data_IF_263009774730
#
_entry.id   IF_263009774730
#
_cell.length_a   1.000
_cell.length_b   1.000
_cell.length_c   1.000
_cell.angle_alpha   90.00
_cell.angle_beta   90.00
_cell.angle_gamma   90.00
#
_symmetry.space_group_name_H-M   'P 1'
#
loop_
_entity.id
_entity.type
_entity.pdbx_description
1 polymer ?
#
# COMPACT_ATOMS: atom_id res chain seq x y z
N UNK A 1 -6.52 -47.08 48.71
CA UNK A 1 -5.37 -45.99 48.32
C UNK A 1 -5.44 -45.51 47.14
N UNK A 2 -5.12 -44.27 46.53
CA UNK A 2 -5.36 -43.94 45.15
C UNK A 2 -6.60 -42.93 44.75
N UNK A 3 -6.92 -41.92 45.09
CA UNK A 3 -7.71 -40.61 44.70
C UNK A 3 -7.11 -40.62 42.76
N UNK A 4 -7.52 -40.51 41.62
CA UNK A 4 -7.40 -40.02 40.89
C UNK A 4 -7.50 -38.04 40.76
N UNK A 5 -6.92 -37.61 40.66
CA UNK A 5 -6.49 -35.96 40.48
C UNK A 5 -7.16 -35.44 39.47
N UNK A 6 -8.70 -35.54 38.51
CA UNK A 6 -8.94 -34.35 37.80
C UNK A 6 -8.44 -33.44 37.82
N UNK A 7 -7.56 -32.89 36.76
CA UNK A 7 -7.00 -31.46 36.07
C UNK A 7 -7.78 -31.46 35.45
N UNK A 8 -8.34 -30.09 35.32
CA UNK A 8 -9.22 -28.93 35.13
C UNK A 8 -7.60 -28.10 33.78
N UNK A 9 -7.37 -28.93 32.77
CA UNK A 9 -6.94 -28.16 31.82
C UNK A 9 -8.37 -27.08 30.71
N UNK A 10 -7.93 -25.56 31.73
CA UNK A 10 -8.84 -24.95 30.51
C UNK A 10 -7.34 -24.53 29.44
N UNK A 11 -8.32 -24.69 28.10
CA UNK A 11 -7.69 -24.80 27.03
C UNK A 11 -8.24 -23.56 26.78
N UNK A 12 -7.07 -22.61 27.17
CA UNK A 12 -7.26 -21.08 26.72
C UNK A 12 -6.65 -21.44 25.21
N UNK A 13 -8.13 -20.46 24.20
CA UNK A 13 -7.81 -20.29 22.75
C UNK A 13 -7.53 -19.33 22.88
N UNK A 14 -6.20 -19.07 22.43
CA UNK A 14 -4.87 -17.72 22.09
C UNK A 14 -5.66 -17.50 20.73
N UNK A 15 -7.21 -16.78 20.35
CA UNK A 15 -7.78 -16.14 18.90
C UNK A 15 -6.46 -15.34 18.67
N UNK A 16 -5.40 -15.80 18.00
CA UNK A 16 -5.09 -14.78 17.74
C UNK A 16 -5.64 -13.41 17.10
N UNK A 17 -5.60 -12.37 17.17
CA UNK A 17 -5.87 -11.33 16.15
C UNK A 17 -5.23 -11.50 15.15
N UNK A 18 -6.23 -12.29 14.29
CA UNK A 18 -5.55 -11.46 12.89
C UNK A 18 -6.14 -10.29 12.60
N UNK A 19 -4.92 -9.34 12.03
CA UNK A 19 -5.37 -7.86 11.30
C UNK A 19 -6.05 -7.81 10.40
N UNK A 20 -6.80 -7.43 10.70
CA UNK A 20 -7.69 -7.95 9.44
C UNK A 20 -7.23 -6.41 8.31
N UNK A 21 -7.31 -6.75 7.35
CA UNK A 21 -7.24 -5.38 6.28
C UNK A 21 -8.25 -3.97 6.65
N UNK A 22 -7.29 -3.01 6.57
CA UNK A 22 -8.27 -2.16 6.49
C UNK A 22 -8.70 -1.92 5.48
N UNK A 23 -10.00 -2.22 5.17
CA UNK A 23 -10.71 -2.08 4.06
C UNK A 23 -10.98 -0.30 4.13
N UNK A 24 -10.04 0.02 3.61
CA UNK A 24 -10.42 1.92 2.98
C UNK A 24 -10.70 1.54 1.88
N UNK A 25 -12.25 1.33 2.09
CA UNK A 25 -13.56 1.29 0.59
C UNK A 25 -13.37 3.14 0.44
N UNK A 26 -12.54 2.62 -0.82
CA UNK A 26 -12.32 4.08 -1.40
C UNK A 26 -13.87 3.99 -2.41
N UNK A 27 -14.91 4.68 -1.95
CA UNK A 27 -15.80 4.89 -2.58
C UNK A 27 -14.91 6.26 -3.62
N UNK A 28 -15.67 6.29 -4.42
CA UNK A 28 -15.39 7.38 -5.28
C UNK A 28 -16.19 8.49 -5.08
N UNK A 29 -15.97 9.38 -4.26
CA UNK A 29 -16.82 10.45 -3.91
C UNK A 29 -16.30 11.60 -5.45
N UNK A 30 -17.28 11.94 -5.57
CA UNK A 30 -18.27 12.93 -6.57
C UNK A 30 -17.89 14.15 -5.92
N UNK A 31 -16.81 14.88 -6.18
CA UNK A 31 -16.85 16.09 -6.01
C UNK A 31 -17.18 17.68 -6.56
N UNK A 32 -17.49 17.35 -7.93
CA UNK A 32 -17.90 17.94 -9.03
C UNK A 32 -16.93 18.78 -9.56
N UNK A 33 -15.58 18.07 -9.44
CA UNK A 33 -13.98 18.28 -10.07
C UNK A 33 -14.05 17.99 -11.40
N UNK A 34 -14.31 18.53 -12.28
CA UNK A 34 -13.64 17.91 -13.68
C UNK A 34 -12.10 17.23 -13.50
N UNK A 35 -11.72 15.86 -13.77
CA UNK A 35 -10.96 15.35 -13.93
C UNK A 35 -10.04 15.73 -15.54
N UNK A 36 -8.53 15.72 -15.86
CA UNK A 36 -8.09 16.42 -16.86
C UNK A 36 -8.56 14.74 -17.61
N UNK A 37 -8.97 14.82 -18.80
CA UNK A 37 -8.68 14.71 -20.33
C UNK A 37 -7.30 13.90 -20.40
N UNK A 38 -7.39 12.68 -20.78
CA UNK A 38 -5.77 12.26 -20.61
C UNK A 38 -5.77 11.11 -21.77
N UNK A 39 -4.87 11.02 -22.32
CA UNK A 39 -4.38 9.82 -23.60
C UNK A 39 -3.99 8.95 -22.97
N UNK A 40 -4.74 7.82 -22.38
CA UNK A 40 -4.33 6.49 -21.51
C UNK A 40 -5.48 5.75 -21.59
N UNK A 41 -5.34 4.40 -21.42
CA UNK A 41 -6.17 3.40 -21.72
C UNK A 41 -7.11 3.38 -20.59
N UNK A 42 -6.24 3.37 -19.53
CA UNK A 42 -6.26 2.98 -17.83
C UNK A 42 -5.57 3.99 -17.03
N UNK A 43 -6.26 4.75 -15.90
CA UNK A 43 -5.28 5.55 -15.10
C UNK A 43 -6.03 5.55 -14.02
N UNK A 44 -5.26 6.14 -12.82
CA UNK A 44 -5.65 6.02 -11.58
C UNK A 44 -4.88 7.54 -11.14
N UNK A 45 -5.79 8.47 -10.19
CA UNK A 45 -4.80 9.25 -9.33
C UNK A 45 -5.15 9.01 -7.33
N UNK A 46 -4.31 8.67 -6.48
CA UNK A 46 -4.89 7.97 -5.39
C UNK A 46 -3.74 8.88 -4.02
N UNK A 47 -4.50 9.40 -3.34
CA UNK A 47 -3.80 10.00 -2.12
C UNK A 47 -3.36 8.93 -1.65
N UNK A 48 -1.94 9.37 -1.04
CA UNK A 48 -0.86 7.98 -0.51
C UNK A 48 -1.31 8.02 0.99
N UNK A 49 -1.92 8.65 1.71
CA UNK A 49 -1.84 9.23 2.82
C UNK A 49 -3.78 8.63 3.21
N UNK A 50 -4.34 8.94 2.60
CA UNK A 50 -5.57 8.71 3.14
C UNK A 50 -6.27 7.11 2.19
N UNK A 51 -5.71 7.34 0.87
CA UNK A 51 -6.10 6.51 0.12
C UNK A 51 -6.73 6.34 -1.11
N UNK A 52 -7.82 7.74 -0.79
CA UNK A 52 -8.81 8.04 -1.71
C UNK A 52 -8.32 8.34 -3.00
N UNK A 53 -9.22 7.96 -3.91
CA UNK A 53 -8.93 8.04 -5.33
C UNK A 53 -10.10 9.17 -5.88
N UNK A 54 -8.61 10.18 -6.53
CA UNK A 54 -9.17 11.36 -6.86
C UNK A 54 -9.48 11.39 -7.86
N UNK A 55 -9.18 10.67 -8.93
CA UNK A 55 -9.67 10.38 -10.53
C UNK A 55 -9.56 9.05 -11.16
N UNK A 56 -10.12 8.63 -11.78
CA UNK A 56 -9.97 7.66 -12.77
C UNK A 56 -10.21 6.54 -13.72
N UNK A 57 -9.78 6.41 -14.30
CA UNK A 57 -10.28 5.67 -16.00
C UNK A 57 -10.24 4.27 -15.84
N UNK A 58 -11.06 3.30 -16.10
CA UNK A 58 -10.99 2.15 -15.85
C UNK A 58 -10.07 1.57 -14.93
N UNK A 59 -10.33 1.96 -13.98
CA UNK A 59 -9.24 1.69 -12.47
C UNK A 59 -8.38 0.25 -12.73
N UNK A 60 -10.00 -0.70 -12.85
CA UNK A 60 -9.52 -2.10 -12.34
C UNK A 60 -9.89 -2.99 -13.76
N UNK A 61 -9.17 -2.67 -14.61
CA UNK A 61 -9.25 -2.95 -15.87
C UNK A 61 -7.75 -4.11 -15.99
N UNK A 62 -8.06 -5.06 -16.41
CA UNK A 62 -6.97 -5.78 -16.59
C UNK A 62 -5.72 -5.22 -17.76
N UNK A 63 -4.79 -5.38 -17.65
CA UNK A 63 -3.54 -4.53 -18.65
C UNK A 63 -2.33 -5.25 -18.92
N UNK A 64 -1.58 -4.99 -19.19
CA UNK A 64 0.06 -5.48 -19.30
C UNK A 64 1.27 -4.91 -18.57
N UNK A 65 1.13 -5.52 -17.09
CA UNK A 65 2.08 -4.50 -16.45
C UNK A 65 3.71 -4.20 -17.23
N UNK A 66 4.21 -4.66 -17.62
CA UNK A 66 5.55 -4.67 -18.70
C UNK A 66 6.33 -4.55 -17.38
N UNK A 67 7.47 -3.72 -17.25
CA UNK A 67 8.53 -3.74 -16.32
C UNK A 67 7.92 -2.74 -14.84
N UNK A 68 6.50 -2.61 -15.24
CA UNK A 68 5.83 -2.15 -13.90
C UNK A 68 5.93 -3.32 -12.98
N UNK A 69 6.26 -4.85 -13.80
CA UNK A 69 6.34 -5.50 -12.90
C UNK A 69 7.34 -5.67 -11.59
N UNK A 70 8.49 -5.07 -12.12
CA UNK A 70 10.08 -4.80 -10.98
C UNK A 70 9.78 -4.12 -9.81
N UNK A 71 8.40 -3.43 -9.74
CA UNK A 71 8.00 -2.60 -8.63
C UNK A 71 7.40 -3.61 -7.73
N UNK A 72 7.09 -4.92 -8.23
CA UNK A 72 6.95 -5.83 -6.88
C UNK A 72 8.26 -7.05 -6.79
N UNK A 73 9.34 -7.05 -7.99
CA UNK A 73 10.35 -7.76 -7.50
C UNK A 73 11.22 -6.80 -6.24
N UNK A 74 11.07 -5.54 -6.55
CA UNK A 74 11.70 -4.33 -5.78
C UNK A 74 11.03 -4.51 -4.18
N UNK A 75 9.76 -4.66 -4.46
CA UNK A 75 8.95 -4.76 -3.18
C UNK A 75 9.33 -6.27 -1.83
N UNK A 76 9.49 -7.70 -2.87
CA UNK A 76 9.93 -8.65 -2.49
C UNK A 76 11.69 -8.55 -1.76
N UNK A 77 12.61 -8.11 -2.78
CA UNK A 77 13.65 -7.82 -2.50
C UNK A 77 13.86 -6.42 -1.23
N UNK A 78 13.34 -5.39 -0.91
CA UNK A 78 13.45 -5.16 -0.03
C UNK A 78 13.10 -5.41 1.40
N UNK A 79 11.88 -6.02 1.18
CA UNK A 79 11.11 -6.83 2.34
C UNK A 79 12.59 -7.97 3.06
N UNK A 80 13.08 -8.58 1.79
CA UNK A 80 13.71 -9.81 2.58
C UNK A 80 15.34 -9.16 3.16
N UNK A 81 15.78 -7.73 2.61
CA UNK A 81 16.60 -7.18 3.10
C UNK A 81 16.43 -6.84 4.43
N UNK A 82 14.83 -5.85 4.66
CA UNK A 82 14.57 -5.54 5.92
C UNK A 82 14.24 -6.37 7.05
N UNK A 83 14.11 -7.79 6.46
CA UNK A 83 13.79 -8.81 7.55
C UNK A 83 15.40 -9.69 7.61
N UNK A 84 16.38 -8.90 6.98
CA UNK A 84 17.94 -9.80 7.03
C UNK A 84 18.14 -10.46 6.77
N UNK A 85 17.36 -11.26 5.95
CA UNK A 85 17.45 -12.41 5.21
C UNK A 85 18.63 -12.58 4.15
N UNK A 86 18.90 -11.41 3.42
CA UNK A 86 19.88 -10.56 2.54
C UNK A 86 20.55 -9.87 2.80
N UNK A 87 21.89 -9.32 2.73
CA UNK A 87 22.45 -8.06 2.52
C UNK A 87 23.03 -7.44 1.62
N UNK A 88 22.84 -6.04 1.28
CA UNK A 88 23.27 -5.32 0.36
C UNK A 88 24.71 -5.57 -0.34
N UNK A 89 25.42 -5.62 0.48
CA UNK A 89 27.07 -6.77 0.25
C UNK A 89 27.24 -7.74 0.02
N UNK A 90 26.39 -8.72 -0.33
CA UNK A 90 26.35 -10.38 -0.73
C UNK A 90 26.90 -10.13 -1.75
N UNK A 91 27.72 -10.41 -2.71
CA UNK A 91 28.24 -11.19 -3.78
C UNK A 91 27.27 -12.10 -4.32
N UNK A 92 26.63 -11.71 -5.53
CA UNK A 92 26.05 -13.11 -6.21
C UNK A 92 26.53 -13.27 -7.61
N UNK A 93 26.96 -15.13 -7.72
CA UNK A 93 27.46 -15.40 -9.10
C UNK A 93 26.37 -15.15 -9.87
N UNK A 94 26.40 -14.69 -11.15
CA UNK A 94 25.91 -14.64 -12.39
C UNK A 94 25.74 -16.11 -13.43
N UNK A 95 24.76 -16.61 -13.13
CA UNK A 95 24.48 -17.87 -13.32
C UNK A 95 24.19 -17.79 -15.23
N UNK A 96 23.72 -18.69 -16.28
CA UNK A 96 23.75 -18.66 -17.16
C UNK A 96 22.12 -18.35 -17.70
N UNK A 97 20.94 -18.74 -16.65
CA UNK A 97 19.71 -17.94 -16.67
C UNK A 97 20.00 -16.08 -16.84
N UNK A 98 21.02 -15.76 -16.03
CA UNK A 98 20.96 -14.47 -15.50
C UNK A 98 21.47 -13.30 -17.00
N UNK A 99 22.47 -14.23 -17.57
CA UNK A 99 22.88 -13.55 -18.54
C UNK A 99 22.77 -13.09 -19.37
N UNK A 100 23.01 -11.31 -19.32
CA UNK A 100 22.78 -10.29 -20.54
C UNK A 100 22.68 -10.61 -21.93
N UNK A 101 23.22 -11.25 -22.44
CA UNK A 101 23.29 -12.01 -23.33
C UNK A 101 21.80 -12.51 -24.03
N UNK A 102 20.99 -13.11 -22.86
CA UNK A 102 19.86 -13.81 -22.89
C UNK A 102 18.58 -12.88 -22.88
N UNK A 103 18.41 -11.65 -22.97
CA UNK A 103 18.36 -10.46 -22.91
C UNK A 103 17.93 -9.79 -23.96
N UNK A 104 18.17 -10.39 -25.08
CA UNK A 104 18.23 -9.21 -26.96
C UNK A 104 17.27 -8.09 -26.71
N UNK A 105 17.24 -7.38 -27.43
CA UNK A 105 16.15 -5.96 -27.87
C UNK A 105 15.87 -5.66 -26.02
N UNK A 106 15.60 -5.98 -25.06
CA UNK A 106 15.28 -5.43 -23.94
C UNK A 106 16.68 -4.80 -22.70
N UNK A 107 15.41 -4.33 -21.80
CA UNK A 107 16.06 -3.46 -20.66
C UNK A 107 16.94 -4.35 -19.76
N UNK A 108 18.38 -4.04 -19.60
CA UNK A 108 19.86 -4.66 -19.23
C UNK A 108 20.27 -4.28 -18.43
N UNK A 109 20.93 -4.76 -17.14
CA UNK A 109 22.41 -4.29 -16.64
C UNK A 109 23.79 -4.80 -17.56
N UNK A 110 23.78 -5.68 -18.13
CA UNK A 110 25.15 -6.03 -19.02
C UNK A 110 25.40 -6.90 -18.31
N UNK A 111 25.10 -8.09 -17.45
CA UNK A 111 25.72 -9.05 -16.43
C UNK A 111 26.53 -10.38 -17.31
N UNK A 112 27.75 -10.41 -17.29
CA UNK A 112 28.60 -11.44 -18.10
C UNK A 112 28.16 -12.77 -17.04
N UNK A 113 28.15 -13.88 -17.63
CA UNK A 113 28.40 -15.61 -16.81
C UNK A 113 29.76 -15.55 -15.91
N UNK A 114 29.29 -16.08 -15.16
CA UNK A 114 30.61 -16.11 -13.76
C UNK A 114 30.84 -14.93 -13.54
N UNK A 115 30.42 -13.88 -13.35
CA UNK A 115 31.10 -12.70 -12.87
C UNK A 115 30.44 -12.65 -11.12
N UNK A 116 30.94 -12.09 -10.28
CA UNK A 116 30.56 -11.45 -8.91
C UNK A 116 29.62 -9.91 -9.23
N UNK A 117 28.20 -9.87 -9.07
CA UNK A 117 27.49 -8.60 -8.05
C UNK A 117 27.10 -8.38 -6.95
N UNK A 118 26.88 -7.28 -6.33
CA UNK A 118 26.70 -7.22 -5.63
C UNK A 118 24.86 -7.20 -5.24
N UNK A 119 24.21 -7.22 -4.56
CA UNK A 119 23.38 -7.96 -4.16
C UNK A 119 22.49 -6.16 -4.60
N UNK A 120 23.42 -5.07 -3.92
CA UNK A 120 22.78 -3.69 -4.29
C UNK A 120 23.09 -3.13 -5.56
N UNK A 121 24.16 -3.70 -6.21
CA UNK A 121 24.13 -3.07 -7.67
C UNK A 121 22.88 -3.60 -8.95
N UNK A 122 22.92 -4.98 -8.18
CA UNK A 122 21.80 -5.51 -8.90
C UNK A 122 20.32 -5.00 -8.63
N UNK A 123 19.83 -4.70 -7.59
CA UNK A 123 18.34 -3.82 -7.11
C UNK A 123 18.52 -2.46 -7.83
N UNK A 124 20.03 -1.69 -7.88
CA UNK A 124 20.02 -0.57 -8.38
C UNK A 124 19.73 -1.04 -10.13
N UNK A 125 20.24 -2.13 -10.70
CA UNK A 125 20.15 -2.54 -12.09
C UNK A 125 18.64 -2.42 -12.16
N UNK A 126 18.13 -3.15 -11.26
CA UNK A 126 16.89 -3.50 -11.27
C UNK A 126 15.54 -2.11 -11.12
N UNK A 127 15.79 -1.44 -10.58
CA UNK A 127 15.41 -0.33 -9.70
C UNK A 127 15.34 0.66 -11.02
N UNK A 128 16.73 1.43 -11.12
CA UNK A 128 17.01 2.33 -12.35
C UNK A 128 16.79 2.44 -13.79
N UNK A 129 17.37 1.04 -14.19
CA UNK A 129 17.47 0.73 -15.20
C UNK A 129 16.97 0.04 -15.97
N UNK A 130 15.96 -0.81 -15.22
CA UNK A 130 15.10 -1.65 -15.50
C UNK A 130 15.20 -3.07 -16.53
N UNK A 131 16.75 -3.38 -15.20
CA UNK A 131 17.42 -4.67 -16.01
C UNK A 131 16.81 -5.97 -16.10
N UNK A 132 16.10 -6.78 -16.86
CA UNK A 132 15.55 -7.72 -16.68
C UNK A 132 16.53 -9.07 -16.42
N UNK A 133 18.14 -9.19 -16.56
CA UNK A 133 19.11 -9.92 -16.06
C UNK A 133 19.50 -9.62 -14.80
N UNK A 134 19.70 -8.69 -14.41
CA UNK A 134 19.53 -7.82 -12.97
C UNK A 134 18.35 -8.90 -11.83
N UNK A 135 17.06 -8.46 -12.96
CA UNK A 135 15.96 -9.01 -11.85
C UNK A 135 16.14 -10.81 -11.60
N UNK A 136 16.67 -11.72 -13.01
CA UNK A 136 16.49 -13.19 -12.61
C UNK A 136 17.39 -13.37 -11.51
N UNK A 137 18.74 -12.60 -11.89
CA UNK A 137 20.17 -12.95 -10.86
C UNK A 137 19.42 -12.60 -9.38
N UNK A 138 18.95 -11.93 -8.90
CA UNK A 138 18.35 -11.25 -7.73
C UNK A 138 17.08 -12.06 -6.93
N UNK A 139 16.41 -12.57 -8.12
CA UNK A 139 15.45 -13.33 -8.12
C UNK A 139 15.82 -14.80 -7.49
N UNK A 140 17.09 -15.27 -8.37
CA UNK A 140 17.50 -16.72 -7.69
C UNK A 140 18.11 -16.47 -6.52
N UNK A 141 18.99 -15.54 -5.93
CA UNK A 141 19.77 -15.21 -5.10
C UNK A 141 18.87 -14.94 -4.00
N UNK A 142 17.65 -14.45 -4.16
CA UNK A 142 16.66 -14.50 -3.05
C UNK A 142 15.58 -15.89 -2.32
N UNK A 143 15.48 -16.17 -4.01
CA UNK A 143 14.70 -17.44 -3.47
C UNK A 143 15.05 -18.50 -4.07
N UNK A 144 15.95 -18.61 -4.26
CA UNK A 144 17.13 -20.03 -4.94
C UNK A 144 16.19 -20.13 -6.39
N UNK A 145 15.31 -19.92 -6.55
CA UNK A 145 14.61 -19.48 -8.08
C UNK A 145 13.65 -18.62 -8.49
N UNK A 146 13.27 -18.56 -10.11
CA UNK A 146 12.92 -17.59 -10.56
C UNK A 146 11.29 -18.32 -10.27
N UNK A 147 10.67 -19.20 -10.17
CA UNK A 147 9.60 -19.67 -10.14
C UNK A 147 9.23 -19.20 -8.19
N UNK A 148 9.95 -19.91 -7.18
CA UNK A 148 10.01 -19.34 -6.20
C UNK A 148 9.33 -18.25 -5.86
N UNK A 149 10.31 -17.55 -6.38
CA UNK A 149 10.50 -15.90 -6.54
C UNK A 149 9.15 -15.35 -6.69
N UNK A 150 8.76 -15.69 -8.07
CA UNK A 150 7.28 -14.93 -8.51
C UNK A 150 6.12 -16.17 -7.40
N UNK A 151 6.22 -17.29 -6.84
CA UNK A 151 5.49 -17.16 -5.86
C UNK A 151 5.43 -16.40 -5.24
N UNK A 152 6.49 -15.84 -4.06
CA UNK A 152 7.00 -14.55 -3.45
C UNK A 152 5.90 -13.48 -3.75
N UNK A 153 6.13 -13.08 -5.16
CA UNK A 153 5.25 -11.84 -5.53
C UNK A 153 3.95 -12.18 -5.44
N UNK A 154 3.06 -13.44 -5.99
CA UNK A 154 2.02 -13.49 -5.97
C UNK A 154 1.17 -13.70 -4.63
N UNK A 155 2.22 -14.27 -3.41
CA UNK A 155 1.75 -13.73 -1.96
C UNK A 155 1.69 -12.20 -1.19
N UNK A 156 2.47 -11.29 -1.78
CA UNK A 156 2.23 -9.88 -1.78
C UNK A 156 0.58 -9.33 -2.58
N UNK A 157 0.48 -10.14 -3.32
CA UNK A 157 -0.99 -10.09 -4.73
C UNK A 157 -1.93 -10.32 -3.27
N UNK A 158 -1.63 -11.90 -3.29
CA UNK A 158 -2.90 -11.53 -1.97
C UNK A 158 -3.01 -10.91 -0.85
N UNK A 159 -1.86 -10.38 0.02
CA UNK A 159 -1.60 -10.39 1.51
C UNK A 159 -2.29 -8.29 1.34
N UNK A 160 -1.87 -7.96 -0.42
CA UNK A 160 -2.57 -6.54 -0.31
C UNK A 160 -3.81 -6.40 -0.62
N UNK A 161 -4.64 -7.57 -1.11
CA UNK A 161 -5.63 -7.50 -1.60
C UNK A 161 -6.04 -7.17 -3.05
N UNK A 162 -4.52 -7.36 -3.87
CA UNK A 162 -4.57 -6.90 -5.26
C UNK A 162 -5.54 -7.62 -5.98
N UNK A 163 -6.83 -7.67 -6.59
CA UNK A 163 -7.94 -8.29 -7.23
C UNK A 163 -7.96 -7.99 -8.39
N UNK A 164 -6.75 -7.85 -9.02
CA UNK A 164 -6.84 -7.84 -10.86
C UNK A 164 -5.27 -7.71 -10.55
N UNK A 165 -4.14 -8.55 -10.34
CA UNK A 165 -3.22 -8.55 -10.33
C UNK A 165 -2.67 -10.19 -10.28
N UNK A 166 -1.64 -10.53 -11.55
CA UNK A 166 -1.13 -12.29 -11.17
C UNK A 166 0.34 -11.74 -11.97
N UNK A 167 1.44 -12.36 -11.14
CA UNK A 167 2.87 -12.52 -12.23
C UNK A 167 3.01 -13.99 -12.00
N UNK A 168 3.86 -13.96 -13.62
CA UNK A 168 4.37 -15.35 -14.29
C UNK A 168 5.89 -14.68 -14.20
N UNK A 169 6.51 -13.27 -14.10
CA UNK A 169 7.96 -13.47 -14.56
C UNK A 169 7.96 -12.16 -13.46
N UNK A 170 9.45 -12.05 -13.54
CA UNK A 170 9.83 -11.23 -12.51
C UNK A 170 10.71 -9.92 -12.74
N UNK A 171 10.60 -10.15 -14.08
CA UNK A 171 11.19 -9.05 -15.05
C UNK A 171 9.67 -8.31 -15.42
N UNK A 172 8.95 -8.90 -16.27
CA UNK A 172 7.42 -8.23 -16.91
C UNK A 172 7.71 -8.51 -18.19
N UNK A 173 8.15 -9.42 -18.71
CA UNK A 173 7.87 -9.81 -20.20
C UNK A 173 6.57 -10.28 -20.70
N UNK A 174 5.88 -9.94 -21.53
CA UNK A 174 4.90 -10.58 -21.84
C UNK A 174 4.62 -11.74 -21.81
N UNK A 175 3.35 -12.05 -21.04
CA UNK A 175 2.93 -13.26 -20.72
C UNK A 175 1.35 -13.66 -20.88
N UNK A 176 0.29 -14.21 -21.73
CA UNK A 176 -1.18 -13.64 -21.16
C UNK A 176 -1.75 -13.92 -20.32
N UNK A 177 -1.05 -14.64 -18.97
CA UNK A 177 -1.48 -15.02 -17.54
C UNK A 177 -0.49 -13.96 -16.85
N UNK A 178 -0.03 -13.03 -17.49
CA UNK A 178 0.54 -11.65 -16.38
C UNK A 178 0.01 -10.56 -17.12
N UNK A 179 -0.89 -9.95 -15.57
CA UNK A 179 -1.53 -8.93 -15.68
C UNK A 179 -1.73 -8.21 -14.30
N UNK A 180 -1.98 -6.51 -14.20
CA UNK A 180 -2.18 -5.98 -12.75
C UNK A 180 -2.86 -5.22 -13.86
N UNK A 181 -3.78 -3.77 -12.49
CA UNK A 181 -4.64 -2.96 -13.22
C UNK A 181 -3.82 -1.33 -12.41
N UNK A 182 -4.50 -0.35 -12.82
CA UNK A 182 -3.84 1.21 -12.51
C UNK A 182 -3.97 1.47 -11.03
N UNK A 183 -5.33 0.19 -10.61
CA UNK A 183 -5.54 0.62 -9.09
C UNK A 183 -4.75 -0.19 -8.59
N UNK A 184 -4.26 -1.34 -8.56
CA UNK A 184 -3.12 -2.28 -8.05
C UNK A 184 -1.57 -2.01 -8.32
N UNK A 185 -1.77 -1.49 -9.24
CA UNK A 185 -0.04 -0.62 -9.37
C UNK A 185 0.18 0.38 -8.46
N UNK A 186 -0.89 1.50 -7.88
CA UNK A 186 -1.12 2.25 -7.30
C UNK A 186 -1.03 1.90 -5.44
N UNK A 187 -1.80 0.88 -5.55
CA UNK A 187 -1.40 -0.18 -4.09
C UNK A 187 -0.14 -0.44 -4.00
N UNK A 188 0.36 -1.31 -5.05
CA UNK A 188 1.73 -1.41 -4.91
C UNK A 188 3.27 -0.44 -4.40
N UNK A 189 2.60 0.42 -5.14
CA UNK A 189 3.63 1.74 -5.27
C UNK A 189 3.28 2.66 -3.88
N UNK A 190 1.99 2.46 -3.04
CA UNK A 190 1.68 2.61 -1.39
C UNK A 190 2.52 1.97 -0.65
N UNK A 191 2.70 0.48 -1.12
CA UNK A 191 3.39 -0.71 -0.61
C UNK A 191 4.43 -0.42 -0.22
N UNK A 192 5.03 0.20 -1.60
CA UNK A 192 6.86 0.17 -1.68
C UNK A 192 7.02 1.33 -0.76
N UNK A 193 6.60 2.48 -0.61
CA UNK A 193 6.86 4.04 0.08
C UNK A 193 6.44 3.75 1.13
N UNK A 194 5.66 3.00 1.62
CA UNK A 194 5.18 2.96 3.21
C UNK A 194 5.93 2.08 4.03
N UNK A 195 6.15 1.10 3.28
CA UNK A 195 6.47 -0.33 4.31
C UNK A 195 8.32 -0.36 3.81
N UNK A 196 8.89 0.07 2.68
CA UNK A 196 10.26 -0.25 2.01
C UNK A 196 11.25 1.15 2.25
N UNK A 197 10.90 2.20 2.97
CA UNK A 197 11.29 3.36 2.53
C UNK A 197 12.61 3.87 2.09
N UNK A 198 13.73 2.64 2.75
CA UNK A 198 15.07 2.39 2.09
C UNK A 198 15.26 2.39 0.61
N UNK A 199 14.74 1.25 0.31
CA UNK A 199 14.51 0.95 -1.05
C UNK A 199 13.62 1.61 -1.91
N UNK A 200 12.82 2.54 -1.57
CA UNK A 200 12.07 3.59 -2.29
C UNK A 200 12.76 4.57 -2.78
N UNK A 201 13.92 5.23 -1.53
CA UNK A 201 14.53 6.25 -2.13
C UNK A 201 15.83 5.79 -3.43
N UNK A 202 15.92 4.73 -3.75
CA UNK A 202 16.99 4.32 -4.79
C UNK A 202 15.76 4.50 -6.26
N UNK A 203 14.85 4.72 -6.45
CA UNK A 203 13.85 5.12 -6.96
C UNK A 203 13.69 6.77 -7.89
N UNK A 204 14.83 7.29 -6.78
CA UNK A 204 14.91 8.74 -6.84
C UNK A 204 16.25 8.90 -7.89
N UNK A 205 17.23 8.21 -7.63
CA UNK A 205 18.72 7.80 -8.15
C UNK A 205 18.57 7.96 -9.79
N UNK A 206 19.04 9.40 -10.52
CA UNK A 206 18.85 9.74 -11.57
C UNK A 206 19.50 8.80 -12.41
N UNK A 207 20.76 8.31 -12.05
CA UNK A 207 21.59 7.63 -13.12
C UNK A 207 22.28 6.39 -12.47
N UNK A 208 22.83 5.26 -13.18
CA UNK A 208 23.52 4.45 -12.33
C UNK A 208 24.52 3.58 -13.09
N UNK A 209 26.01 3.54 -12.36
CA UNK A 209 27.32 2.77 -13.48
C UNK A 209 27.47 1.80 -12.98
N UNK A 210 27.38 1.31 -13.99
CA UNK A 210 27.55 -0.56 -13.83
C UNK A 210 28.65 -1.15 -14.91
N UNK A 211 29.62 -1.68 -14.70
CA UNK A 211 30.50 -2.45 -15.63
C UNK A 211 31.54 -0.80 -16.99
N UNK A 212 31.34 0.16 -15.94
CA UNK A 212 31.76 1.17 -16.81
C UNK A 212 30.61 1.63 -17.86
N UNK A 213 29.54 1.59 -17.60
CA UNK A 213 28.38 1.75 -18.72
C UNK A 213 27.77 2.51 -17.90
N UNK A 214 27.49 3.87 -18.04
CA UNK A 214 26.67 4.87 -17.40
C UNK A 214 25.18 4.47 -18.25
N UNK A 215 24.16 4.57 -17.38
CA UNK A 215 22.80 4.40 -17.65
C UNK A 215 21.59 5.17 -16.99
N UNK A 216 20.72 5.80 -17.56
CA UNK A 216 19.87 6.81 -17.30
C UNK A 216 18.57 6.21 -16.61
N UNK A 217 18.24 6.69 -15.03
CA UNK A 217 16.80 6.35 -14.87
C UNK A 217 15.92 6.60 -15.77
N UNK A 218 14.94 5.23 -16.31
CA UNK A 218 14.00 6.12 -17.26
C UNK A 218 12.77 6.84 -16.99
N UNK A 219 12.48 7.24 -15.68
CA UNK A 219 11.22 8.02 -15.17
C UNK A 219 12.02 9.16 -14.92
N UNK A 220 11.47 10.13 -16.48
CA UNK A 220 12.08 11.46 -17.09
C UNK A 220 11.50 12.55 -15.81
N UNK A 221 10.18 12.36 -15.12
CA UNK A 221 9.91 13.25 -14.53
C UNK A 221 10.64 13.52 -13.24
N UNK A 222 11.60 12.80 -12.81
CA UNK A 222 13.15 13.07 -11.76
C UNK A 222 13.66 14.45 -12.08
N UNK A 223 13.91 14.67 -13.55
CA UNK A 223 14.41 16.01 -14.06
C UNK A 223 13.41 17.12 -14.32
N UNK A 224 12.09 16.97 -13.72
CA UNK A 224 11.17 18.11 -14.13
C UNK A 224 10.99 19.18 -12.64
N UNK A 225 11.31 20.47 -13.07
CA UNK A 225 11.72 21.18 -11.75
C UNK A 225 10.42 21.82 -11.43
N UNK A 226 9.27 21.63 -11.83
CA UNK A 226 7.98 22.31 -11.62
C UNK A 226 7.41 21.28 -10.55
N UNK A 227 7.77 19.91 -10.43
CA UNK A 227 7.27 19.39 -9.62
C UNK A 227 8.08 18.29 -8.92
N UNK A 228 8.00 17.82 -7.40
CA UNK A 228 8.94 17.01 -6.71
C UNK A 228 8.65 15.69 -6.75
N UNK A 229 9.03 15.12 -8.05
CA UNK A 229 9.04 13.91 -8.43
C UNK A 229 9.87 13.10 -7.85
N UNK A 230 9.83 11.86 -7.20
CA UNK A 230 10.42 10.90 -6.33
C UNK A 230 10.91 9.19 -6.61
N UNK A 231 9.68 8.89 -7.66
CA UNK A 231 9.59 7.49 -8.12
C UNK A 231 8.52 7.88 -9.15
N UNK A 232 7.64 6.67 -9.33
CA UNK A 232 8.05 5.44 -9.35
C UNK A 232 8.86 4.40 -10.50
N UNK A 233 7.99 3.52 -11.43
CA UNK A 233 8.83 2.56 -12.32
C UNK A 233 7.80 3.07 -13.66
N UNK A 234 8.61 2.82 -14.89
CA UNK A 234 8.33 2.79 -16.27
C UNK A 234 8.00 1.86 -16.70
N UNK A 235 7.26 1.32 -17.36
CA UNK A 235 6.84 0.21 -18.35
C UNK A 235 6.58 0.05 -19.95
N UNK A 236 6.94 -0.66 -20.42
CA UNK A 236 6.89 -0.63 -22.19
C UNK A 236 6.48 -1.96 -22.80
N UNK A 237 6.01 -2.53 -23.59
CA UNK A 237 5.81 -3.70 -24.42
C UNK A 237 4.89 -3.23 -25.48
N UNK A 238 5.17 -3.57 -27.04
CA UNK A 238 4.36 -3.42 -27.71
C UNK A 238 2.49 -3.50 -27.54
N UNK A 239 2.38 -4.66 -26.62
CA UNK A 239 0.65 -5.20 -26.23
C UNK A 239 0.53 -4.42 -25.05
N UNK A 240 1.48 -3.71 -24.53
CA UNK A 240 1.47 -2.85 -23.05
C UNK A 240 1.04 -1.51 -23.44
N UNK A 241 1.73 -1.18 -24.58
CA UNK A 241 1.78 0.57 -24.88
C UNK A 241 2.60 0.97 -23.69
N UNK A 242 2.84 2.06 -23.56
CA UNK A 242 3.21 2.82 -22.87
C UNK A 242 2.76 3.36 -21.15
N UNK A 243 3.52 3.01 -20.14
CA UNK A 243 3.09 2.87 -18.89
C UNK A 243 3.73 3.96 -18.13
N UNK A 244 3.45 4.44 -16.95
CA UNK A 244 4.21 4.96 -15.59
C UNK A 244 2.94 5.09 -14.31
N UNK A 245 4.03 4.54 -13.52
CA UNK A 245 3.46 4.93 -11.84
C UNK A 245 4.31 6.31 -11.52
N UNK A 246 3.93 6.93 -11.03
CA UNK A 246 4.48 8.22 -10.49
C UNK A 246 4.19 8.68 -9.03
N UNK A 247 5.00 9.16 -8.59
CA UNK A 247 4.90 9.55 -7.16
C UNK A 247 5.45 10.43 -6.93
N UNK A 248 4.69 11.58 -6.55
CA UNK A 248 5.11 12.92 -6.22
C UNK A 248 4.67 13.53 -4.67
N UNK A 249 5.16 14.76 -4.26
CA UNK A 249 5.24 15.30 -3.09
C UNK A 249 4.91 16.99 -3.22
N UNK A 250 4.27 17.65 -2.41
CA UNK A 250 4.17 19.20 -2.83
C UNK A 250 5.03 19.46 -1.35
N UNK A 251 4.73 20.75 -0.93
CA UNK A 251 5.24 22.05 0.28
C UNK A 251 5.12 21.37 1.25
N UNK A 252 3.40 20.94 1.57
CA UNK A 252 2.88 20.57 2.68
C UNK A 252 2.62 19.36 2.84
N UNK A 253 3.59 18.74 2.13
CA UNK A 253 3.94 16.98 2.82
C UNK A 253 2.44 16.10 2.08
N UNK A 254 1.83 16.80 1.37
CA UNK A 254 0.52 16.14 0.51
C UNK A 254 1.46 14.89 -0.62
N UNK A 255 1.31 13.85 -0.36
CA UNK A 255 1.46 12.85 -1.42
C UNK A 255 0.41 11.81 -2.75
N UNK A 256 0.82 12.65 -3.54
CA UNK A 256 0.37 11.64 -4.80
C UNK A 256 0.81 10.80 -5.82
N UNK A 257 0.18 9.63 -5.66
CA UNK A 257 0.42 8.75 -6.67
C UNK A 257 -0.47 8.21 -7.79
N UNK A 258 0.33 8.59 -9.04
CA UNK A 258 -0.54 8.50 -10.06
C UNK A 258 0.15 6.93 -11.11
N UNK A 259 -0.93 7.04 -11.65
CA UNK A 259 -0.50 5.90 -12.41
C UNK A 259 -1.56 5.91 -14.55
N UNK A 260 -0.56 5.85 -15.27
CA UNK A 260 -1.53 5.75 -16.57
C UNK A 260 -0.83 4.20 -17.14
N UNK A 261 -1.35 3.71 -18.09
CA UNK A 261 -0.93 2.41 -18.44
C UNK A 261 -2.19 2.47 -20.01
N UNK A 262 -0.87 1.99 -21.10
CA UNK A 262 -1.77 2.02 -22.74
C UNK A 262 -1.35 3.51 -23.42
N UNK A 263 -0.75 4.50 -22.83
CA UNK A 263 -0.13 5.79 -23.31
C UNK A 263 0.29 5.66 -24.88
N UNK A 264 -0.08 6.10 -26.15
CA UNK A 264 0.45 5.67 -27.22
C UNK A 264 2.14 6.16 -27.51
N UNK A 265 3.05 6.83 -26.87
CA UNK A 265 4.41 7.57 -26.81
C UNK A 265 4.91 7.48 -25.36
N UNK A 266 6.14 7.42 -25.69
CA UNK A 266 7.29 7.12 -24.49
C UNK A 266 7.26 8.50 -23.73
N UNK A 267 7.17 9.97 -24.28
CA UNK A 267 7.03 11.09 -23.76
C UNK A 267 5.47 11.35 -23.73
N UNK A 268 4.51 10.97 -24.24
CA UNK A 268 3.20 11.23 -23.53
C UNK A 268 2.83 10.54 -21.94
N UNK A 269 3.35 9.55 -21.88
CA UNK A 269 3.29 8.62 -20.14
C UNK A 269 3.80 9.99 -19.66
N UNK A 270 4.46 10.13 -19.52
CA UNK A 270 5.21 11.53 -18.72
C UNK A 270 4.37 13.05 -18.78
N UNK A 271 3.85 13.01 -19.70
CA UNK A 271 3.01 14.91 -20.06
C UNK A 271 1.84 14.05 -19.12
N UNK A 272 0.61 13.00 -19.28
CA UNK A 272 -0.55 12.70 -18.83
C UNK A 272 -0.50 12.26 -16.97
N UNK A 273 0.96 11.54 -17.24
CA UNK A 273 1.19 11.46 -15.40
C UNK A 273 1.44 12.79 -14.59
N UNK A 274 2.05 13.58 -15.29
CA UNK A 274 2.29 15.25 -14.51
C UNK A 274 0.54 16.21 -14.54
N UNK A 275 0.09 15.63 -15.84
CA UNK A 275 -0.67 16.77 -15.77
C UNK A 275 -1.73 16.30 -14.52
N UNK A 276 -1.81 14.53 -14.59
CA UNK A 276 -2.95 14.23 -13.48
C UNK A 276 -2.20 14.48 -12.09
N UNK A 277 -0.90 14.44 -11.61
CA UNK A 277 -0.22 15.10 -10.46
C UNK A 277 -0.66 16.49 -10.08
N UNK A 278 -0.35 17.53 -11.16
CA UNK A 278 -0.64 18.26 -11.17
C UNK A 278 -2.27 19.15 -10.94
N UNK A 279 -2.90 18.54 -11.52
CA UNK A 279 -4.89 18.88 -11.51
C UNK A 279 -4.59 18.06 -9.84
N UNK A 280 -4.02 17.05 -9.61
CA UNK A 280 -4.64 16.21 -8.09
C UNK A 280 -4.12 17.78 -7.16
N UNK A 281 -2.32 18.23 -7.16
CA UNK A 281 -2.09 19.47 -5.98
C UNK A 281 -3.38 20.73 -5.96
N UNK A 282 -3.88 20.74 -7.46
CA UNK A 282 -4.14 22.34 -7.86
C UNK A 282 -5.55 22.34 -6.71
N UNK A 283 -6.05 20.99 -6.76
CA UNK A 283 -7.77 20.59 -6.63
C UNK A 283 -8.04 19.80 -4.77
N UNK A 284 -7.25 19.34 -3.97
CA UNK A 284 -7.74 18.73 -3.27
C UNK A 284 -6.28 19.51 -2.36
N UNK A 285 -6.38 18.93 -1.05
CA UNK A 285 -5.85 18.94 0.25
C UNK A 285 -6.05 17.86 1.10
N UNK A 286 -5.01 17.15 1.46
CA UNK A 286 -4.87 16.15 2.81
C UNK A 286 -4.66 16.53 4.13
N UNK A 287 -5.00 16.29 4.68
CA UNK A 287 -4.64 16.60 6.57
C UNK A 287 -4.92 15.33 7.20
N UNK A 288 -3.86 15.37 8.68
CA UNK A 288 -4.60 14.36 9.64
C UNK A 288 -5.57 14.49 10.03
N UNK A 289 -6.55 13.73 10.24
CA UNK A 289 -7.67 14.14 11.33
C UNK A 289 -7.36 13.66 12.67
N UNK A 290 -7.09 12.53 12.46
CA UNK A 290 -6.51 11.86 14.30
C UNK A 290 -5.65 11.07 13.75
N UNK A 291 -4.95 11.10 15.35
CA UNK A 291 -3.38 11.16 15.62
C UNK A 291 -3.84 9.51 16.53
N UNK A 292 -2.70 8.54 15.91
CA UNK A 292 -2.50 7.38 16.20
C UNK A 292 -1.72 7.59 18.01
N UNK A 293 -2.50 6.97 18.81
CA UNK A 293 -2.57 6.51 20.66
C UNK A 293 -3.70 7.71 20.77
N UNK A 294 -4.02 8.84 20.71
CA UNK A 294 -4.41 9.27 21.06
C UNK A 294 -6.18 9.24 21.13
N UNK A 295 -6.59 9.25 22.57
CA UNK A 295 -8.15 9.20 22.59
C UNK A 295 -9.02 10.42 22.20
N UNK A 296 -9.94 9.56 21.29
CA UNK A 296 -11.28 10.55 20.85
C UNK A 296 -12.42 11.07 21.55
N UNK A 297 -12.94 9.81 21.86
CA UNK A 297 -13.71 9.89 23.05
C UNK A 297 -13.76 8.91 23.61
N UNK A 298 -14.43 8.78 25.27
CA UNK A 298 -14.29 8.02 26.13
C UNK A 298 -16.13 7.80 26.07
N UNK A 299 -16.57 6.13 26.02
CA UNK A 299 -17.45 5.55 26.29
C UNK A 299 -17.59 4.96 27.20
N UNK A 300 -18.79 4.75 28.14
CA UNK A 300 -19.32 3.84 29.25
C UNK A 300 -19.10 2.28 28.32
N UNK A 301 -18.74 1.27 29.35
CA UNK A 301 -18.80 -0.22 28.95
C UNK A 301 -19.16 -0.74 30.12
N UNK A 302 -19.90 -1.65 30.07
CA UNK A 302 -21.09 -2.35 30.93
C UNK A 302 -20.38 -3.99 30.81
N UNK A 303 -20.33 -4.47 32.14
CA UNK A 303 -19.96 -5.77 32.46
C UNK A 303 -18.18 -5.20 32.58
N UNK A 304 -17.70 -4.38 32.46
CA UNK A 304 -16.32 -4.32 32.83
C UNK A 304 -15.38 -4.40 33.87
N UNK A 305 -14.77 -4.83 34.18
CA UNK A 305 -13.46 -4.46 35.10
C UNK A 305 -13.52 -2.63 35.23
N UNK A 306 -13.29 -2.15 34.13
CA UNK A 306 -13.59 -0.59 34.18
C UNK A 306 -14.65 -0.10 33.69
N UNK A 307 -15.61 0.88 34.37
CA UNK A 307 -16.55 1.69 33.49
C UNK A 307 -16.80 2.39 32.42
N UNK A 308 -15.35 2.61 31.85
CA UNK A 308 -15.10 3.64 30.72
C UNK A 308 -14.27 3.55 30.05
N UNK A 309 -14.09 3.38 28.89
CA UNK A 309 -13.37 2.46 27.73
C UNK A 309 -12.65 4.26 26.79
N UNK A 310 -11.69 4.27 27.22
CA UNK A 310 -11.03 5.25 25.58
C UNK A 310 -11.01 4.58 24.30
N UNK A 311 -11.76 5.21 22.90
CA UNK A 311 -11.64 4.75 22.16
C UNK A 311 -10.60 6.36 21.03
N UNK A 312 -10.36 5.63 20.22
CA UNK A 312 -9.33 6.42 19.50
C UNK A 312 -8.60 5.76 18.03
N UNK A 313 -7.64 6.12 17.34
CA UNK A 313 -7.14 5.03 16.05
C UNK A 313 -6.06 4.45 16.73
N UNK A 314 -5.56 3.57 16.54
CA UNK A 314 -4.37 2.98 16.90
C UNK A 314 -2.95 4.08 15.62
N UNK A 315 -3.81 3.63 14.51
CA UNK A 315 -2.67 4.54 13.29
C UNK A 315 -3.61 5.70 13.22
N UNK A 316 -2.27 6.51 12.03
CA UNK A 316 -2.65 8.00 12.16
C UNK A 316 -3.62 7.90 10.93
N UNK A 317 -5.19 8.71 11.17
CA UNK A 317 -5.80 8.65 10.18
C UNK A 317 -5.76 9.78 9.38
N UNK A 318 -6.07 10.29 7.94
CA UNK A 318 -6.14 11.02 7.03
C UNK A 318 -6.87 10.94 5.83
N UNK A 319 -8.00 12.48 5.67
CA UNK A 319 -8.82 12.15 4.65
C UNK A 319 -8.13 13.14 3.32
N UNK A 320 -8.50 13.52 2.29
CA UNK A 320 -8.52 14.23 0.99
C UNK A 320 -9.66 14.65 0.97
N UNK A 321 -9.60 16.16 0.52
CA UNK A 321 -11.15 16.88 0.14
C UNK A 321 -10.72 17.65 -0.99
N UNK A 322 -11.57 18.23 -1.74
CA UNK A 322 -11.57 19.99 -1.93
C UNK A 322 -10.51 20.41 -1.60
N UNK A 323 -9.76 21.56 -2.56
CA UNK A 323 -8.85 22.36 -1.99
C UNK A 323 -9.79 23.52 -0.94
N UNK A 324 -9.46 24.07 0.26
CA UNK A 324 -9.90 25.06 0.79
C UNK A 324 -11.62 25.00 1.41
N UNK A 325 -11.79 23.60 1.19
CA UNK A 325 -12.98 22.78 2.06
C UNK A 325 -12.86 22.35 3.16
N UNK A 326 -11.98 22.71 4.21
CA UNK A 326 -11.72 21.71 5.50
C UNK A 326 -12.53 22.68 6.37
N UNK A 327 -12.60 23.71 6.40
CA UNK A 327 -13.84 24.41 7.40
C UNK A 327 -14.87 23.66 7.35
N UNK A 328 -15.50 23.71 6.37
CA UNK A 328 -17.20 22.92 6.13
C UNK A 328 -16.96 21.41 6.49
N UNK A 329 -15.85 20.65 6.69
CA UNK A 329 -15.83 19.18 7.43
C UNK A 329 -16.90 19.30 8.44
N UNK A 330 -17.63 18.47 8.76
CA UNK A 330 -18.16 17.90 10.16
C UNK A 330 -17.93 16.23 10.26
N UNK A 331 -17.55 16.06 11.86
CA UNK A 331 -17.35 14.57 11.94
C UNK A 331 -18.49 14.33 13.17
N UNK A 332 -18.81 12.81 12.85
CA UNK A 332 -19.51 12.40 14.07
C UNK A 332 -18.94 11.10 14.20
N UNK A 333 -19.18 10.16 15.45
CA UNK A 333 -18.93 8.85 15.58
C UNK A 333 -20.41 8.40 15.60
N UNK A 334 -20.49 6.89 14.66
CA UNK A 334 -20.94 5.95 14.95
C UNK A 334 -20.67 4.71 15.20
N UNK A 335 -21.26 4.29 16.63
CA UNK A 335 -20.94 3.01 17.17
C UNK A 335 -21.88 1.69 16.58
N UNK A 336 -20.88 0.81 16.43
CA UNK A 336 -21.65 -0.34 15.79
C UNK A 336 -22.89 -1.01 16.64
N UNK A 337 -22.74 -0.81 18.21
CA UNK A 337 -23.92 -0.82 19.27
C UNK A 337 -24.33 0.20 19.98
N UNK A 338 -25.30 0.07 20.39
CA UNK A 338 -25.99 1.37 21.70
C UNK A 338 -24.95 0.97 22.83
N UNK A 339 -24.33 -0.01 23.62
CA UNK A 339 -23.70 -0.09 24.85
C UNK A 339 -22.72 -0.40 24.34
N UNK A 340 -21.59 -0.47 24.93
CA UNK A 340 -20.47 -1.60 24.66
C UNK A 340 -20.25 -2.19 25.71
N UNK A 341 -19.68 -3.22 25.42
CA UNK A 341 -19.83 -4.48 26.63
C UNK A 341 -19.12 -5.20 26.76
N UNK A 342 -18.19 -5.53 28.05
CA UNK A 342 -16.95 -6.39 27.93
C UNK A 342 -17.32 -8.23 27.77
N UNK A 343 -15.94 -8.76 27.33
CA UNK A 343 -15.05 -8.36 27.23
C UNK A 343 -14.49 -7.39 26.18
N UNK A 344 -13.74 -6.13 25.53
CA UNK A 344 -13.27 -5.44 24.60
C UNK A 344 -11.77 -5.85 24.87
N UNK A 345 -11.15 -6.24 23.35
CA UNK A 345 -9.79 -6.50 23.12
C UNK A 345 -9.28 -4.63 22.47
N UNK A 346 -8.02 -4.63 22.65
CA UNK A 346 -7.34 -3.37 22.58
C UNK A 346 -7.18 -3.56 20.71
N UNK A 347 -7.82 -2.31 20.21
CA UNK A 347 -7.64 -2.72 18.83
C UNK A 347 -8.80 -2.91 18.54
N UNK A 348 -9.97 -3.70 18.90
CA UNK A 348 -11.42 -4.05 18.59
C UNK A 348 -11.98 -3.21 18.19
N UNK A 349 -12.66 -2.75 16.51
CA UNK A 349 -13.28 -1.88 15.98
C UNK A 349 -15.00 -2.10 16.27
N UNK A 350 -15.25 -0.73 17.52
CA UNK A 350 -16.48 -0.69 17.44
C UNK A 350 -17.38 0.05 17.23
N UNK A 351 -16.99 0.87 16.14
CA UNK A 351 -17.59 2.16 15.24
C UNK A 351 -17.19 2.47 13.89
N UNK A 352 -17.13 3.45 13.85
CA UNK A 352 -16.52 4.63 12.88
C UNK A 352 -16.67 5.95 13.41
N UNK A 353 -15.44 6.80 13.18
CA UNK A 353 -15.99 8.16 12.61
C UNK A 353 -15.98 8.54 11.17
N UNK A 354 -17.17 9.65 10.85
CA UNK A 354 -17.50 9.67 9.49
C UNK A 354 -17.60 10.65 9.55
N UNK A 355 -16.69 11.04 8.50
CA UNK A 355 -16.95 12.92 7.84
C UNK A 355 -17.89 13.23 6.67
N UNK A 356 -18.49 14.44 6.74
CA UNK A 356 -19.44 14.57 5.93
C UNK A 356 -18.74 15.72 5.55
N UNK A 357 -19.47 16.06 4.23
CA UNK A 357 -18.80 17.51 3.36
C UNK A 357 -20.50 17.79 2.60
N UNK A 358 -20.82 19.34 2.43
CA UNK A 358 -22.34 19.09 2.09
C UNK A 358 -23.36 18.40 2.34
N UNK A 359 -23.39 17.57 3.61
CA UNK A 359 -23.89 16.68 3.88
C UNK A 359 -23.99 15.49 3.84
N UNK A 360 -22.97 15.47 2.79
CA UNK A 360 -22.76 13.45 2.24
C UNK A 360 -21.50 13.17 2.64
N UNK A 361 -21.96 11.75 3.88
CA UNK A 361 -20.82 11.20 4.02
C UNK A 361 -19.38 11.38 2.60
N UNK A 362 -18.06 11.21 3.31
CA UNK A 362 -16.90 11.66 2.10
C UNK A 362 -16.07 10.44 2.41
N UNK A 363 -15.89 10.06 3.90
CA UNK A 363 -14.71 9.37 4.41
C UNK A 363 -15.32 8.52 5.66
N UNK A 364 -14.88 7.64 5.98
CA UNK A 364 -14.99 6.64 7.17
C UNK A 364 -13.65 5.96 7.86
N UNK A 365 -13.12 6.18 9.30
CA UNK A 365 -12.27 5.87 9.61
C UNK A 365 -12.64 4.65 10.93
N UNK A 366 -12.52 3.75 11.04
CA UNK A 366 -12.34 2.81 12.12
C UNK A 366 -12.58 3.15 13.49
N UNK A 367 -13.44 3.30 14.47
CA UNK A 367 -12.93 3.60 15.88
C UNK A 367 -12.94 2.78 16.63
N UNK A 368 -11.19 2.39 17.45
CA UNK A 368 -11.12 1.47 18.22
C UNK A 368 -11.09 1.53 19.53
N UNK A 369 -11.05 0.33 20.43
CA UNK A 369 -10.40 0.35 21.68
C UNK A 369 -9.33 0.53 22.01
N UNK A 370 -8.75 1.56 22.61
CA UNK A 370 -7.53 2.02 22.69
C UNK A 370 -6.81 1.12 23.96
N UNK A 371 -7.59 0.56 24.96
CA UNK A 371 -7.21 -0.54 25.94
C UNK A 371 -8.10 -1.65 26.31
N UNK A 372 -7.25 -2.94 26.74
CA UNK A 372 -7.94 -3.78 26.50
C UNK A 372 -9.00 -3.92 28.23
N UNK A 373 -10.21 -3.79 27.98
CA UNK A 373 -11.30 -4.29 29.44
C UNK A 373 -11.73 -5.91 29.24
N UNK A 374 -11.58 -6.43 30.80
CA UNK A 374 -11.81 -7.88 30.81
C UNK A 374 -13.09 -7.79 31.40
N UNK A 375 -13.88 -8.72 31.84
CA UNK A 375 -14.79 -8.63 32.32
C UNK A 375 -15.00 -8.79 33.71
N UNK A 376 -15.79 -8.11 34.57
CA UNK A 376 -15.91 -7.27 35.87
C UNK A 376 -16.59 -8.18 36.50
N UNK A 377 -16.28 -8.06 37.83
CA UNK A 377 -16.63 -9.39 38.86
C UNK A 377 -18.19 -9.63 38.90
N UNK A 378 -18.29 -10.43 39.82
CA UNK A 378 -20.38 -11.01 39.34
C UNK A 378 -21.40 -9.61 39.94
N UNK A 379 -21.17 -9.05 40.92
CA UNK A 379 -21.70 -7.92 41.63
C UNK A 379 -21.97 -6.82 40.72
N UNK A 380 -20.93 -6.33 40.15
CA UNK A 380 -20.75 -5.06 39.04
C UNK A 380 -21.52 -5.47 37.96
N UNK A 381 -21.37 -6.92 37.02
CA UNK A 381 -22.39 -7.69 36.32
C UNK A 381 -23.59 -7.66 36.68
N UNK A 382 -24.21 -8.29 37.78
CA UNK A 382 -25.55 -7.89 37.98
C UNK A 382 -26.27 -6.27 38.13
N UNK A 383 -25.38 -5.45 38.80
CA UNK A 383 -25.78 -4.21 38.31
C UNK A 383 -26.05 -3.67 36.91
N UNK A 384 -25.24 -3.34 36.25
CA UNK A 384 -25.07 -3.64 34.90
C UNK A 384 -26.12 -4.20 34.10
N UNK A 385 -26.49 -5.04 34.36
CA UNK A 385 -27.82 -6.32 34.07
C UNK A 385 -28.89 -5.33 34.23
N UNK A 386 -29.06 -4.79 35.75
CA UNK A 386 -30.23 -4.61 36.24
C UNK A 386 -30.30 -2.76 35.61
N UNK A 387 -29.39 -2.09 35.35
CA UNK A 387 -29.03 -0.52 34.53
C UNK A 387 -29.43 -0.87 33.37
N UNK A 388 -28.93 -1.92 32.39
CA UNK A 388 -28.97 -1.93 31.52
C UNK A 388 -30.91 -2.51 30.64
N UNK A 389 -31.16 -3.51 31.69
CA UNK A 389 -32.72 -3.56 32.01
C UNK A 389 -33.55 -2.20 31.73
N UNK A 390 -33.49 -1.36 33.04
CA UNK A 390 -34.21 -0.41 33.46
C UNK A 390 -33.72 0.56 31.84
N UNK A 391 -32.75 0.59 31.01
CA UNK A 391 -32.94 1.54 30.05
C UNK A 391 -33.63 1.21 28.63
N UNK A 392 -33.60 -0.48 29.14
CA UNK A 392 -33.86 -0.96 27.77
C UNK A 392 -35.81 -0.81 28.18
N UNK A 393 -36.39 -0.55 28.93
CA UNK A 393 -37.62 -0.66 29.22
C UNK A 393 -38.54 1.07 28.77
N UNK A 394 -37.64 1.83 29.14
CA UNK A 394 -37.58 3.66 28.88
C UNK A 394 -37.35 4.36 27.23
N UNK A 395 -36.50 3.30 26.76
CA UNK A 395 -36.04 3.28 24.81
C UNK A 395 -37.59 2.84 24.23
#
# INVERSE_FOLDING_TARGET
MFRKIVQNTQIALLAGAFALPINAFAQDVDYGITAPQLNAQTYILMDYNSGAVLASLNPDQRQYPASLTKMMTSYVVGDALKQGKINNNDMVTIGESAWGKNFPGSSKMFLNLNQQVSVSDLNRGVIIVSGNDASVAIAEHVSGSVPAFVEAMNKYVQQFGLKNTHFTSVHGLDDDNQYSSSRDMAIIGAHLIRDLPEEYKIYAEKDFTFNKIKQNNRNGLLWDKTIQVDGIKTGHTDKAGYNLVSSATNSNNMRLISVVMGVPTIKGREVESKKLLQWGFANFETFKTLEAGKAISEQSVYYGDISDVALGVLEDSFITVPKGRNTDLKARYELDTKYLQAPLAKGQVVGKVVYQLDGKDIAKVDLQVMQEVQEGGILGKAWDWLVLTVKSLLD
#
